data_IF_540803576736
#
_entry.id   IF_540803576736
#
_cell.length_a   1.000
_cell.length_b   1.000
_cell.length_c   1.000
_cell.angle_alpha   90.00
_cell.angle_beta   90.00
_cell.angle_gamma   90.00
#
_symmetry.space_group_name_H-M   'P 1'
#
loop_
_entity.id
_entity.type
_entity.pdbx_description
1 polymer ?
#
# COMPACT_ATOMS: atom_id res chain seq x y z
N UNK A 1 -5.22 10.01 -16.44
CA UNK A 1 -4.02 9.40 -15.52
C UNK A 1 -3.72 9.78 -14.13
N UNK A 2 -4.62 8.81 -12.93
CA UNK A 2 -3.84 9.30 -11.72
C UNK A 2 -2.63 8.85 -11.46
N UNK A 3 -2.02 9.60 -10.54
CA UNK A 3 -0.83 9.93 -10.53
C UNK A 3 -0.49 8.51 -9.33
N UNK A 4 0.70 8.27 -10.19
CA UNK A 4 0.82 6.67 -9.30
C UNK A 4 0.46 6.47 -7.05
N UNK A 5 0.99 8.01 -6.60
CA UNK A 5 0.65 8.05 -5.52
C UNK A 5 -0.66 8.12 -4.79
N UNK A 6 -1.68 8.88 -5.80
CA UNK A 6 -3.04 8.47 -5.46
C UNK A 6 -3.82 7.45 -5.21
N UNK A 7 -3.16 6.26 -6.77
CA UNK A 7 -3.73 4.87 -6.32
C UNK A 7 -3.23 4.27 -5.41
N UNK A 8 -2.07 4.46 -4.69
CA UNK A 8 -1.61 3.72 -3.78
C UNK A 8 -1.81 3.65 -2.57
N UNK A 9 -2.27 5.46 -2.15
CA UNK A 9 -2.43 6.01 -1.36
C UNK A 9 -4.11 5.65 -0.40
N UNK A 10 -4.75 6.03 -1.77
CA UNK A 10 -6.38 4.98 -1.60
C UNK A 10 -6.08 3.93 -1.39
N UNK A 11 -5.66 2.85 -1.69
CA UNK A 11 -5.76 1.60 -1.10
C UNK A 11 -5.18 1.77 0.19
N UNK A 12 -3.92 1.93 0.46
CA UNK A 12 -3.44 1.82 1.96
C UNK A 12 -4.08 2.67 2.88
N UNK A 13 -4.30 3.72 2.79
CA UNK A 13 -5.68 4.48 3.56
C UNK A 13 -6.98 3.47 3.94
N UNK A 14 -7.61 2.66 3.22
CA UNK A 14 -8.63 1.55 3.11
C UNK A 14 -8.03 0.66 3.89
N UNK A 15 -6.84 -0.02 3.66
CA UNK A 15 -6.61 -1.14 4.26
C UNK A 15 -6.90 -0.66 5.71
N UNK A 16 -7.08 0.38 6.29
CA UNK A 16 -6.80 0.68 7.61
C UNK A 16 -6.19 -0.01 8.54
N UNK A 17 -4.85 -0.36 8.21
CA UNK A 17 -3.75 -1.72 8.92
C UNK A 17 -4.24 -1.64 10.15
N UNK A 18 -4.63 -0.85 10.98
CA UNK A 18 -4.66 -0.61 12.36
C UNK A 18 -5.73 -0.32 13.14
N UNK A 19 -7.05 0.06 12.27
CA UNK A 19 -8.45 0.62 12.98
C UNK A 19 -7.67 1.83 12.67
N UNK A 20 -7.00 2.56 12.55
CA UNK A 20 -6.17 3.74 13.18
C UNK A 20 -7.60 4.88 12.51
N UNK A 21 -8.18 4.61 11.48
CA UNK A 21 -9.35 5.39 11.02
C UNK A 21 -10.37 5.79 12.40
N UNK A 22 -10.69 4.43 13.08
CA UNK A 22 -11.56 4.51 14.51
C UNK A 22 -11.31 5.29 15.28
N UNK A 23 -9.84 5.15 15.74
CA UNK A 23 -9.17 6.25 16.79
C UNK A 23 -8.98 7.41 16.60
N UNK A 24 -9.62 7.84 15.58
CA UNK A 24 -9.78 9.87 14.89
C UNK A 24 -8.28 10.28 13.88
N UNK A 25 -7.78 8.86 14.01
CA UNK A 25 -6.03 9.51 13.15
C UNK A 25 -6.56 10.05 11.86
N UNK A 26 -5.36 11.36 11.28
CA UNK A 26 -6.18 11.87 10.23
C UNK A 26 -5.96 11.07 8.90
N UNK A 27 -6.23 10.95 8.22
CA UNK A 27 -6.63 10.41 6.08
C UNK A 27 -5.23 10.31 5.65
N UNK A 28 -4.05 11.05 6.48
CA UNK A 28 -2.29 10.97 5.39
C UNK A 28 -1.22 10.20 6.35
N UNK A 29 -1.75 8.95 7.20
CA UNK A 29 -1.02 8.77 7.89
C UNK A 29 -0.24 7.99 7.01
N UNK A 30 -0.61 7.42 5.81
CA UNK A 30 0.58 6.56 5.70
C UNK A 30 1.22 6.76 4.12
N UNK A 31 0.79 8.78 4.45
CA UNK A 31 1.48 9.14 2.55
C UNK A 31 3.53 9.07 2.97
N UNK A 32 4.05 8.94 3.71
CA UNK A 32 5.31 8.14 3.32
C UNK A 32 5.37 7.07 2.77
N UNK A 33 4.81 5.92 3.39
CA UNK A 33 4.63 4.86 3.24
C UNK A 33 4.20 4.50 1.62
N UNK A 34 3.13 5.00 1.20
CA UNK A 34 2.36 5.46 0.13
C UNK A 34 3.21 6.06 -1.20
N UNK A 35 3.85 7.31 -0.47
CA UNK A 35 4.91 7.51 -1.38
C UNK A 35 6.13 6.74 -2.09
N UNK A 36 6.90 5.76 -1.16
CA UNK A 36 7.66 5.13 -1.14
C UNK A 36 7.60 4.10 -1.73
N UNK A 37 6.23 3.07 -1.94
CA UNK A 37 5.75 1.73 -2.46
C UNK A 37 5.16 2.31 -4.02
N UNK A 38 4.43 3.67 -4.09
CA UNK A 38 4.44 4.19 -5.42
C UNK A 38 5.51 4.97 -6.40
N UNK A 39 6.66 4.72 -5.62
CA UNK A 39 7.68 4.62 -6.66
C UNK A 39 9.05 3.26 -6.53
N UNK A 40 8.53 2.47 -5.93
CA UNK A 40 9.27 0.83 -6.04
C UNK A 40 8.06 0.26 -6.81
N UNK A 41 7.09 0.27 -6.95
CA UNK A 41 6.05 -0.49 -7.86
C UNK A 41 6.10 0.24 -9.74
N UNK A 42 5.93 -0.80 -10.12
CA UNK A 42 5.64 -1.03 -11.78
C UNK A 42 4.60 -0.93 -12.32
N UNK A 43 3.95 -1.10 -13.52
CA UNK A 43 2.92 -1.21 -14.01
C UNK A 43 2.95 -2.86 -14.54
N UNK A 44 3.77 -3.50 -14.76
CA UNK A 44 4.09 -4.88 -14.96
C UNK A 44 4.30 -5.90 -13.85
N UNK A 45 4.51 -5.31 -12.71
CA UNK A 45 4.96 -5.90 -11.52
C UNK A 45 3.35 -7.12 -11.32
N UNK A 46 3.83 -8.32 -10.75
CA UNK A 46 2.86 -9.21 -10.32
C UNK A 46 1.88 -8.84 -9.13
N UNK A 47 1.21 -9.37 -8.67
CA UNK A 47 0.28 -8.80 -7.38
C UNK A 47 1.14 -9.57 -6.55
N UNK A 48 1.61 -10.83 -5.77
CA UNK A 48 2.68 -10.81 -5.36
C UNK A 48 4.35 -9.90 -5.25
N UNK A 49 4.18 -9.47 -6.18
CA UNK A 49 5.29 -8.38 -5.83
C UNK A 49 5.35 -6.78 -5.44
N UNK A 50 3.89 -6.79 -5.75
CA UNK A 50 3.30 -5.60 -5.26
C UNK A 50 2.84 -5.66 -3.71
N UNK A 51 2.56 -7.17 -3.20
CA UNK A 51 2.34 -7.24 -2.02
C UNK A 51 3.50 -7.11 -1.31
N UNK A 52 4.84 -7.98 -1.92
CA UNK A 52 5.72 -8.05 -1.31
C UNK A 52 6.94 -6.40 -1.12
N UNK A 53 6.41 -5.75 -2.29
CA UNK A 53 6.88 -3.91 -1.88
C UNK A 53 6.13 -3.46 -0.66
N UNK A 54 4.57 -3.69 -0.60
CA UNK A 54 4.12 -3.26 0.66
C UNK A 54 4.60 -3.96 2.36
N UNK A 55 4.69 -5.10 2.31
CA UNK A 55 5.31 -5.52 3.38
C UNK A 55 6.85 -4.93 3.43
N UNK A 56 7.58 -5.20 2.91
CA UNK A 56 9.05 -4.60 2.97
C UNK A 56 8.90 -3.13 3.28
N UNK A 57 8.15 -2.03 3.08
CA UNK A 57 8.07 -0.85 3.12
C UNK A 57 7.31 -0.61 4.72
N UNK A 58 5.96 -1.52 4.99
CA UNK A 58 5.34 -1.49 6.63
C UNK A 58 6.43 -2.12 7.19
N UNK A 59 6.95 -3.38 7.07
CA UNK A 59 8.31 -3.94 7.76
C UNK A 59 9.21 -3.00 8.61
N UNK A 60 9.57 -2.07 7.35
CA UNK A 60 10.40 -1.01 7.61
C UNK A 60 10.14 -0.20 8.51
N UNK A 61 8.93 0.75 8.06
CA UNK A 61 8.21 1.78 9.17
C UNK A 61 7.71 1.69 10.40
N UNK A 62 7.46 0.37 10.80
CA UNK A 62 6.42 0.20 11.53
C UNK A 62 7.22 -0.82 12.51
N UNK A 63 8.71 -1.13 12.41
CA UNK A 63 9.50 -2.36 12.51
C UNK A 63 8.66 -3.85 13.05
N UNK A 64 7.76 -4.55 11.84
CA UNK A 64 7.47 -5.19 12.20
C UNK A 64 7.74 -6.53 11.10
N UNK A 65 7.39 -7.84 11.16
CA UNK A 65 6.99 -9.17 9.97
C UNK A 65 6.17 -9.24 9.72
N UNK A 66 5.78 -8.51 8.91
CA UNK A 66 4.07 -9.37 8.50
C UNK A 66 4.97 -10.23 7.28
N UNK A 67 4.10 -10.73 6.59
CA UNK A 67 4.04 -11.86 5.34
C UNK A 67 3.42 -10.72 4.28
N UNK A 68 3.94 -11.04 2.98
CA UNK A 68 3.26 -10.49 1.82
C UNK A 68 2.03 -11.07 1.64
N UNK A 69 1.65 -11.81 2.35
CA UNK A 69 0.08 -12.76 1.98
C UNK A 69 -1.25 -11.75 3.28
N UNK A 70 -0.44 -11.15 3.81
CA UNK A 70 -1.57 -9.87 4.68
C UNK A 70 -1.81 -8.99 3.74
N UNK A 71 -0.90 -8.64 2.73
CA UNK A 71 -1.55 -7.10 2.15
C UNK A 71 -1.92 -7.51 0.05
N UNK A 72 -2.04 -8.85 0.27
CA UNK A 72 -2.38 -9.56 -1.31
C UNK A 72 -3.44 -8.93 -1.55
N UNK A 73 -4.74 -8.49 -1.19
CA UNK A 73 -5.69 -7.74 -1.18
C UNK A 73 -6.10 -6.56 -2.02
N UNK A 74 -4.59 -5.94 -0.81
CA UNK A 74 -4.82 -4.33 -1.21
C UNK A 74 -3.66 -4.41 -2.37
N UNK A 75 -2.91 -4.97 -2.37
CA UNK A 75 -2.13 -5.22 -4.24
C UNK A 75 -3.09 -5.60 -4.84
N UNK A 76 -3.54 -6.51 -5.45
CA UNK A 76 -4.88 -6.71 -5.77
C UNK A 76 -5.54 -5.90 -6.51
N UNK A 77 -5.96 -4.89 -5.94
CA UNK A 77 -6.77 -3.37 -5.74
C UNK A 77 -5.95 -2.70 -6.52
N UNK A 78 -4.84 -2.09 -6.10
CA UNK A 78 -3.50 -1.42 -7.14
C UNK A 78 -3.81 -2.29 -8.38
N UNK A 79 -2.97 -3.22 -8.65
CA UNK A 79 -3.30 -3.90 -9.40
C UNK A 79 -4.21 -3.78 -10.74
N UNK A 80 -5.51 -4.03 -10.22
CA UNK A 80 -6.50 -3.82 -10.81
C UNK A 80 -6.78 -2.50 -11.64
N UNK A 81 -6.28 -1.13 -10.30
CA UNK A 81 -6.18 0.47 -11.21
C UNK A 81 -5.33 0.41 -11.75
N UNK A 82 -4.10 0.14 -11.59
CA UNK A 82 -2.98 0.02 -12.94
C UNK A 82 -3.33 -0.44 -14.29
N UNK A 83 -4.18 -1.51 -14.76
CA UNK A 83 -4.84 -1.99 -15.65
C UNK A 83 -5.40 -1.35 -16.09
N UNK A 84 -6.46 -0.09 -15.77
CA UNK A 84 -7.33 0.68 -16.35
C UNK A 84 -6.72 2.08 -17.40
#
# INVERSE_FOLDING_TARGET
MADRFHIVKKYIDQMDYYDLLACGAPSDEFDIESREISVKIRGEDSVQKIAEIIAAVFNEYFNELNDATTFLTVAEQIKKEFLK
#
